data_IF_964064999355
#
_entry.id   IF_964064999355
#
_cell.length_a   1.000
_cell.length_b   1.000
_cell.length_c   1.000
_cell.angle_alpha   90.00
_cell.angle_beta   90.00
_cell.angle_gamma   90.00
#
_symmetry.space_group_name_H-M   'P 1'
#
loop_
_entity.id
_entity.type
_entity.pdbx_description
1 polymer ?
#
# COMPACT_ATOMS: atom_id res chain seq x y z
N UNK A 1 -2.28 8.98 -14.11
CA UNK A 1 -2.96 9.52 -12.86
C UNK A 1 -1.78 8.34 -12.10
N UNK A 2 -2.20 8.79 -10.80
CA UNK A 2 -0.93 8.61 -9.85
C UNK A 2 -2.15 8.44 -8.56
N UNK A 3 -1.42 7.12 -7.59
CA UNK A 3 -2.51 6.66 -6.40
C UNK A 3 -1.57 6.26 -5.52
N UNK A 4 -1.41 6.97 -3.82
CA UNK A 4 -0.46 6.54 -3.21
C UNK A 4 -1.57 6.93 -1.38
N UNK A 5 -1.42 6.76 -0.59
CA UNK A 5 -1.35 7.24 0.84
C UNK A 5 -0.74 8.69 0.91
N UNK A 6 -1.24 9.66 1.68
CA UNK A 6 -0.90 10.80 2.03
C UNK A 6 0.72 10.80 2.46
N UNK A 7 1.61 11.42 1.74
CA UNK A 7 3.18 11.73 2.29
C UNK A 7 3.46 11.37 4.07
N UNK A 8 2.31 12.19 4.69
CA UNK A 8 2.08 12.58 5.86
C UNK A 8 1.91 11.06 7.02
N UNK A 9 1.10 10.49 6.56
CA UNK A 9 1.63 9.31 7.13
C UNK A 9 3.12 7.90 7.31
N UNK A 10 3.42 7.92 6.23
CA UNK A 10 4.60 7.47 6.44
C UNK A 10 5.55 8.34 7.08
N UNK A 11 5.76 9.80 6.93
CA UNK A 11 6.74 10.81 7.86
C UNK A 11 6.16 10.42 9.14
N UNK A 12 4.92 9.85 9.87
CA UNK A 12 4.55 10.46 11.15
C UNK A 12 4.90 8.76 11.88
N UNK A 13 4.98 7.67 10.85
CA UNK A 13 5.41 6.48 11.44
C UNK A 13 6.88 6.33 11.60
N UNK A 14 7.77 7.25 10.64
CA UNK A 14 9.16 7.38 11.01
C UNK A 14 9.38 8.04 12.34
N UNK A 15 8.66 9.32 12.69
CA UNK A 15 8.65 10.10 13.54
C UNK A 15 8.32 9.18 14.38
N UNK A 16 7.43 8.18 14.51
CA UNK A 16 6.61 8.01 15.93
C UNK A 16 7.93 6.99 16.31
N UNK A 17 8.15 6.40 15.36
CA UNK A 17 9.61 4.94 15.78
C UNK A 17 10.97 5.59 15.76
N UNK A 18 11.38 7.09 15.29
CA UNK A 18 12.05 7.42 16.59
C UNK A 18 12.44 7.51 17.92
N UNK A 19 10.92 8.39 18.12
CA UNK A 19 10.62 8.85 19.41
C UNK A 19 10.62 7.57 20.43
N UNK A 20 9.89 6.48 19.78
CA UNK A 20 9.49 5.26 20.82
C UNK A 20 11.63 4.62 20.93
N UNK A 21 12.23 5.01 19.99
CA UNK A 21 13.54 4.21 19.18
C UNK A 21 14.51 5.11 21.09
N UNK A 22 13.83 6.53 21.20
CA UNK A 22 14.66 7.18 22.09
C UNK A 22 14.08 7.01 23.43
N UNK A 23 13.30 7.22 23.30
CA UNK A 23 12.48 6.63 25.35
C UNK A 23 12.48 4.92 25.23
N UNK A 24 12.72 4.17 24.77
CA UNK A 24 13.21 2.50 24.69
C UNK A 24 14.74 2.75 25.65
N UNK A 25 15.60 3.42 25.04
CA UNK A 25 16.72 3.66 26.30
C UNK A 25 16.53 4.06 27.93
N UNK A 26 15.66 4.55 27.87
CA UNK A 26 15.42 5.11 29.40
C UNK A 26 14.46 3.62 30.77
N UNK A 27 14.02 2.65 29.22
CA UNK A 27 13.68 1.28 30.33
C UNK A 27 14.62 0.13 30.54
N UNK A 28 13.73 -0.41 31.69
CA UNK A 28 14.60 -2.02 32.00
C UNK A 28 15.43 -2.38 30.51
N UNK A 29 15.81 -4.07 30.86
CA UNK A 29 16.20 -4.59 29.81
C UNK A 29 15.00 -5.34 28.93
N UNK A 30 13.92 -5.69 29.43
CA UNK A 30 13.00 -5.86 27.94
C UNK A 30 11.64 -5.55 28.16
N UNK A 31 11.77 -3.90 28.68
CA UNK A 31 11.01 -3.01 27.87
C UNK A 31 11.65 -1.88 26.62
N UNK A 32 13.17 -2.22 27.06
CA UNK A 32 14.36 -1.61 25.71
C UNK A 32 13.73 -2.63 24.22
N UNK A 33 13.61 -3.95 24.87
CA UNK A 33 13.53 -4.99 23.57
C UNK A 33 12.66 -4.63 23.04
N UNK A 34 11.40 -5.02 23.62
CA UNK A 34 9.92 -4.66 23.41
C UNK A 34 9.71 -3.17 22.88
N UNK A 35 10.19 -2.06 22.99
CA UNK A 35 9.80 -0.91 22.65
C UNK A 35 10.39 -0.61 21.97
N UNK A 36 11.66 -1.10 21.93
CA UNK A 36 12.99 -0.79 20.90
C UNK A 36 12.56 -1.56 19.27
N UNK A 37 11.71 -2.85 19.45
CA UNK A 37 11.05 -3.51 18.10
C UNK A 37 10.07 -2.87 17.53
N UNK A 38 8.96 -2.47 18.46
CA UNK A 38 8.10 -1.63 18.16
C UNK A 38 8.54 -0.43 17.27
N UNK A 39 9.64 0.52 17.83
CA UNK A 39 10.05 1.61 17.11
C UNK A 39 11.11 1.17 16.04
N UNK A 40 11.41 0.15 15.76
CA UNK A 40 11.78 -0.33 14.57
C UNK A 40 11.14 -0.55 13.41
N UNK A 41 10.05 -1.60 14.10
CA UNK A 41 8.35 -1.44 13.01
C UNK A 41 8.36 -0.30 12.50
N UNK A 42 7.74 0.63 13.85
CA UNK A 42 7.16 1.77 12.78
C UNK A 42 8.03 2.37 11.68
N UNK A 43 9.57 2.48 12.21
CA UNK A 43 10.12 3.47 11.04
C UNK A 43 10.26 2.02 9.88
N UNK A 44 10.19 1.05 9.97
CA UNK A 44 10.03 -0.16 8.74
C UNK A 44 9.11 0.43 7.85
N UNK A 45 7.96 0.26 8.44
CA UNK A 45 6.56 0.95 8.07
C UNK A 45 6.74 2.29 7.23
N UNK A 46 7.23 3.06 7.78
CA UNK A 46 7.01 4.54 7.25
C UNK A 46 8.16 4.67 6.32
N UNK A 47 9.29 4.05 6.06
CA UNK A 47 10.23 3.87 5.27
C UNK A 47 9.67 3.36 4.19
N UNK A 48 8.82 1.82 3.97
CA UNK A 48 8.11 1.34 3.10
C UNK A 48 6.94 2.00 2.77
N UNK A 49 6.29 3.06 3.69
CA UNK A 49 5.45 4.31 2.55
C UNK A 49 5.86 5.15 2.00
N UNK A 50 7.23 5.53 2.53
CA UNK A 50 7.73 6.63 1.56
C UNK A 50 8.35 5.96 0.26
N UNK A 51 9.35 5.13 0.55
CA UNK A 51 9.84 4.41 -1.06
C UNK A 51 8.76 4.07 -1.70
N UNK A 52 7.76 3.44 -1.51
CA UNK A 52 6.80 2.64 -2.59
C UNK A 52 5.57 3.87 -3.47
N UNK A 53 5.76 5.03 -2.87
CA UNK A 53 5.16 6.37 -4.30
C UNK A 53 6.04 6.66 -4.95
N UNK A 54 5.25 6.72 -5.96
CA UNK A 54 3.53 6.31 -6.01
C UNK A 54 3.34 4.85 -5.63
N UNK A 55 2.09 4.47 -5.47
CA UNK A 55 2.22 2.77 -5.63
C UNK A 55 1.74 2.60 -6.53
N UNK A 56 0.45 3.30 -7.35
CA UNK A 56 -0.30 2.93 -8.35
C UNK A 56 -0.45 3.84 -8.58
N UNK A 57 0.52 3.60 -10.95
CA UNK A 57 0.50 4.68 -11.94
C UNK A 57 -0.55 4.08 -12.89
N UNK A 58 -1.23 4.97 -13.42
CA UNK A 58 -1.92 4.44 -14.58
C UNK A 58 -1.77 5.75 -16.10
N UNK A 59 -1.66 4.66 -16.84
CA UNK A 59 -1.34 5.84 -18.21
C UNK A 59 -1.74 4.66 -19.41
N UNK A 60 -1.63 5.21 -21.10
CA UNK A 60 -2.13 4.92 -21.81
C UNK A 60 -1.30 3.28 -22.49
N UNK A 61 -0.88 3.05 -22.08
CA UNK A 61 0.20 1.68 -21.71
C UNK A 61 -0.27 0.80 -20.74
N UNK A 62 -0.87 0.85 -20.12
CA UNK A 62 -1.34 0.30 -18.71
C UNK A 62 -1.36 0.80 -17.60
N UNK A 63 -0.82 0.00 -16.70
CA UNK A 63 -0.64 0.18 -15.31
C UNK A 63 0.51 -0.02 -14.69
N UNK A 64 1.39 0.64 -13.66
CA UNK A 64 2.43 0.08 -12.93
C UNK A 64 1.80 -0.06 -11.44
N UNK A 65 2.50 -1.03 -10.79
CA UNK A 65 2.34 -0.87 -9.55
C UNK A 65 3.86 -1.15 -8.52
N UNK A 66 4.33 -0.26 -7.81
CA UNK A 66 5.27 0.09 -7.34
C UNK A 66 5.28 -1.21 -6.09
N UNK A 67 5.91 -2.09 -6.01
CA UNK A 67 6.43 -3.09 -4.69
C UNK A 67 7.89 -2.92 -4.32
N UNK A 68 8.15 -3.82 -3.34
CA UNK A 68 9.08 -3.98 -2.48
C UNK A 68 10.35 -4.34 -3.56
N UNK A 69 10.36 -5.58 -4.31
CA UNK A 69 11.03 -5.66 -5.18
C UNK A 69 11.44 -5.25 -6.71
N UNK A 70 10.40 -4.17 -7.04
CA UNK A 70 10.82 -3.45 -8.29
C UNK A 70 9.41 -2.76 -8.74
N UNK A 71 9.09 -2.13 -10.30
CA UNK A 71 7.97 -2.04 -10.28
C UNK A 71 7.52 -2.76 -11.39
N UNK A 72 5.83 -3.21 -11.01
CA UNK A 72 5.34 -4.57 -12.04
C UNK A 72 4.53 -3.58 -12.91
N UNK A 73 4.76 -3.87 -14.15
CA UNK A 73 3.75 -3.06 -15.49
C UNK A 73 2.88 -4.28 -15.86
N UNK A 74 1.53 -3.57 -15.52
CA UNK A 74 0.28 -4.61 -15.66
C UNK A 74 0.30 -3.54 -17.11
N UNK A 75 -0.33 -5.16 -18.16
CA UNK A 75 -0.69 -4.04 -19.45
C UNK A 75 -2.61 -3.66 -18.55
N UNK A 76 -3.37 -3.99 -19.58
CA UNK A 76 -5.03 -3.14 -19.31
C UNK A 76 -5.28 -4.16 -18.47
N UNK A 77 -4.76 -4.26 -17.06
CA UNK A 77 -5.97 -5.33 -16.30
C UNK A 77 -7.09 -5.43 -16.19
N UNK A 78 -7.98 -6.21 -15.83
CA UNK A 78 -8.96 -6.79 -15.38
C UNK A 78 -9.11 -5.68 -14.38
N UNK A 79 -10.27 -4.51 -14.18
CA UNK A 79 -10.22 -3.88 -12.51
C UNK A 79 -12.03 -4.37 -12.01
N UNK A 80 -11.14 -5.03 -10.47
CA UNK A 80 -12.57 -5.18 -9.88
C UNK A 80 -11.96 -4.26 -8.79
N UNK A 81 -13.67 -4.19 -7.89
CA UNK A 81 -13.33 -4.06 -6.43
C UNK A 81 -14.23 -4.80 -5.67
N UNK A 82 -12.78 -5.89 -4.61
CA UNK A 82 -13.81 -6.38 -3.38
C UNK A 82 -14.60 -6.26 -2.14
N UNK A 83 -15.23 -6.33 -1.59
CA UNK A 83 -16.01 -5.49 -0.82
C UNK A 83 -15.96 -7.00 0.60
N UNK A 84 -14.78 -7.04 1.56
CA UNK A 84 -15.25 -7.85 2.28
C UNK A 84 -15.69 -7.12 3.96
N UNK A 85 -16.68 -7.95 4.88
CA UNK A 85 -17.25 -7.31 6.00
C UNK A 85 -17.00 -8.25 7.03
N UNK A 86 -15.68 -8.20 7.68
CA UNK A 86 -15.40 -8.99 9.05
C UNK A 86 -15.40 -8.30 10.51
N UNK A 87 -15.71 -9.14 11.15
CA UNK A 87 -16.30 -8.32 12.31
C UNK A 87 -16.77 -6.89 12.88
N UNK A 88 -17.75 -6.45 11.79
CA UNK A 88 -18.26 -5.30 11.38
C UNK A 88 -17.56 -4.59 10.62
N UNK A 89 -16.31 -4.85 10.63
CA UNK A 89 -15.38 -3.97 9.51
C UNK A 89 -15.20 -4.47 8.29
N UNK A 90 -15.76 -2.83 7.47
CA UNK A 90 -16.13 -3.03 5.99
C UNK A 90 -14.34 -2.56 5.47
N UNK A 91 -14.21 -3.52 4.42
CA UNK A 91 -12.74 -3.23 3.69
C UNK A 91 -13.29 -3.41 2.30
N UNK A 92 -12.66 -2.35 1.20
CA UNK A 92 -12.86 -2.38 -0.02
C UNK A 92 -11.61 -3.07 -0.38
N UNK A 93 -10.80 -3.50 -1.57
CA UNK A 93 -9.59 -4.00 -2.36
C UNK A 93 -9.82 -3.39 -3.54
N UNK A 94 -8.92 -2.66 -4.27
CA UNK A 94 -9.01 -2.23 -5.60
C UNK A 94 -8.05 -3.95 -5.81
N UNK A 95 -9.18 -4.80 -7.00
CA UNK A 95 -8.69 -6.31 -7.75
C UNK A 95 -8.00 -5.65 -9.23
N UNK A 96 -6.77 -5.78 -9.42
CA UNK A 96 -6.13 -5.73 -10.58
C UNK A 96 -5.55 -7.14 -11.24
N UNK A 97 -6.56 -7.54 -12.21
CA UNK A 97 -5.86 -8.78 -12.85
C UNK A 97 -5.63 -8.85 -14.39
N UNK A 98 -4.27 -9.67 -14.38
CA UNK A 98 -4.06 -9.66 -15.96
C UNK A 98 -4.27 -11.20 -16.24
N UNK A 99 -4.72 -12.10 -15.59
CA UNK A 99 -4.96 -13.43 -15.81
C UNK A 99 -5.86 -13.64 -17.64
N UNK A 100 -5.84 -14.26 -18.38
CA UNK A 100 -5.95 -14.90 -19.04
C UNK A 100 -6.33 -16.47 -19.63
N UNK A 101 -7.80 -16.87 -20.43
CA UNK A 101 -7.74 -17.95 -20.48
C UNK A 101 -6.18 -18.90 -20.84
N UNK A 102 -5.26 -19.60 -20.73
CA UNK A 102 -4.61 -20.48 -20.92
C UNK A 102 -3.30 -19.71 -20.77
N UNK A 103 -2.65 -18.49 -19.88
CA UNK A 103 -1.79 -17.92 -19.46
C UNK A 103 -2.16 -17.40 -18.06
N UNK A 104 -1.56 -17.93 -17.25
CA UNK A 104 -0.88 -17.24 -15.30
C UNK A 104 -0.96 -15.60 -15.59
N UNK A 105 -1.59 -14.95 -15.13
CA UNK A 105 -1.53 -13.82 -14.92
C UNK A 105 -0.80 -13.43 -13.77
N UNK A 106 -1.22 -11.93 -13.04
CA UNK A 106 -0.99 -11.37 -12.05
C UNK A 106 -2.27 -10.47 -11.67
N UNK A 107 -2.34 -11.02 -10.20
CA UNK A 107 -3.00 -10.80 -8.97
C UNK A 107 -2.97 -9.60 -8.55
N UNK A 108 -3.30 -8.58 -8.35
CA UNK A 108 -2.56 -7.50 -7.69
C UNK A 108 -3.93 -6.98 -6.49
N UNK A 109 -3.39 -6.88 -5.30
CA UNK A 109 -4.46 -6.17 -4.53
C UNK A 109 -4.50 -5.01 -4.00
N UNK A 110 -4.44 -4.18 -3.75
CA UNK A 110 -4.57 -2.62 -3.22
C UNK A 110 -5.74 -2.19 -2.21
N UNK A 111 -5.19 -1.70 -0.96
CA UNK A 111 -6.21 -1.82 -0.24
C UNK A 111 -6.50 0.19 -0.24
N UNK A 112 -6.91 0.69 0.63
CA UNK A 112 -7.19 2.78 0.49
C UNK A 112 -5.91 2.75 1.28
N UNK A 113 -5.75 1.98 2.00
CA UNK A 113 -4.09 2.00 2.81
C UNK A 113 -3.10 2.67 1.62
N UNK A 114 -2.94 1.66 0.65
CA UNK A 114 -2.13 1.47 -0.37
C UNK A 114 -2.29 3.10 -1.44
N UNK A 115 -3.47 2.92 -1.50
CA UNK A 115 -4.07 4.13 -3.02
C UNK A 115 -4.40 5.26 -1.96
N UNK A 116 -4.31 5.72 -1.03
CA UNK A 116 -4.60 6.99 -0.37
C UNK A 116 -6.34 7.66 -0.85
N UNK A 117 -6.79 6.59 -1.70
CA UNK A 117 -8.57 6.45 -1.23
C UNK A 117 -9.11 5.68 -1.44
N UNK A 118 -10.56 5.67 -1.50
CA UNK A 118 -11.01 4.53 -1.81
C UNK A 118 -11.12 3.73 -3.25
N UNK A 119 -10.76 2.05 -2.76
CA UNK A 119 -10.58 1.50 -4.02
C UNK A 119 -11.93 1.65 -5.18
N UNK A 120 -13.19 1.67 -4.93
CA UNK A 120 -14.14 1.83 -5.48
C UNK A 120 -13.92 3.65 -6.61
N UNK A 121 -13.66 4.62 -6.24
CA UNK A 121 -12.91 5.42 -6.78
C UNK A 121 -11.78 5.21 -8.31
N UNK A 122 -10.94 4.78 -7.32
CA UNK A 122 -9.71 4.26 -8.28
C UNK A 122 -10.33 3.66 -9.18
N UNK A 123 -10.90 2.42 -9.00
CA UNK A 123 -11.22 1.23 -10.11
C UNK A 123 -12.30 2.55 -11.23
N UNK A 124 -13.24 3.60 -10.35
CA UNK A 124 -14.21 3.82 -11.68
C UNK A 124 -13.11 5.37 -12.69
N UNK A 125 -11.81 5.99 -12.37
CA UNK A 125 -10.75 6.40 -12.54
C UNK A 125 -10.05 5.87 -13.62
N UNK A 126 -10.04 4.29 -13.15
CA UNK A 126 -9.47 3.22 -14.23
C UNK A 126 -9.72 3.41 -15.48
N UNK A 127 -11.13 3.11 -15.22
CA UNK A 127 -12.63 2.02 -16.52
C UNK A 127 -12.37 3.54 -17.17
N UNK A 128 -12.77 4.69 -16.78
CA UNK A 128 -12.71 6.03 -17.55
C UNK A 128 -11.70 6.47 -18.39
N UNK A 129 -10.35 5.45 -18.05
CA UNK A 129 -9.32 6.18 -18.38
C UNK A 129 -9.08 4.90 -19.64
N UNK A 130 -9.82 3.66 -19.58
CA UNK A 130 -9.52 2.63 -20.75
C UNK A 130 -10.74 2.32 -21.51
N UNK A 131 -11.65 3.49 -21.20
CA UNK A 131 -13.10 3.21 -21.95
C UNK A 131 -12.62 4.02 -24.00
#
# INVERSE_FOLDING_TARGET
MEWSAPRAQGVLLWVGGLLLGGAALLLDPAGRVLVGAAALLLAALGTRDLLLRPRLSAGPAGVAVRTLGGTERLGRPDVRVRETRRWGVRSRLLELDTARPGHDGRLVLLGRRDLGADPADVARALHDLYR
#
